data_IF_256069785172
#
_entry.id   IF_256069785172
#
_cell.length_a   1.000
_cell.length_b   1.000
_cell.length_c   1.000
_cell.angle_alpha   90.00
_cell.angle_beta   90.00
_cell.angle_gamma   90.00
#
_symmetry.space_group_name_H-M   'P 1'
#
loop_
_entity.id
_entity.type
_entity.pdbx_description
1 polymer ?
#
# COMPACT_ATOMS: atom_id res chain seq x y z
N UNK A 1 0.77 -14.23 19.26
CA UNK A 1 -0.29 -15.85 19.68
C UNK A 1 -1.47 -15.82 18.83
N UNK A 2 -1.01 -17.44 18.49
CA UNK A 2 -2.35 -18.35 17.62
C UNK A 2 -3.42 -17.70 18.07
N UNK A 3 -4.38 -17.29 17.19
CA UNK A 3 -6.13 -17.33 17.42
C UNK A 3 -6.24 -18.03 16.31
N UNK A 4 -6.34 -19.36 16.92
CA UNK A 4 -7.45 -20.61 16.99
C UNK A 4 -8.99 -20.17 16.96
N UNK A 5 -9.94 -19.98 16.24
CA UNK A 5 -10.98 -20.20 15.95
C UNK A 5 -12.13 -20.92 16.70
N UNK A 6 -12.17 -20.07 17.95
CA UNK A 6 -13.08 -20.79 19.27
C UNK A 6 -14.39 -19.92 18.87
N UNK A 7 -15.47 -20.57 18.52
CA UNK A 7 -17.03 -19.79 18.10
C UNK A 7 -17.41 -20.25 19.58
N UNK A 8 -17.60 -18.48 20.03
CA UNK A 8 -18.84 -18.61 20.95
C UNK A 8 -19.83 -17.24 20.99
N UNK A 9 -20.90 -17.68 20.86
CA UNK A 9 -22.19 -16.68 20.42
C UNK A 9 -22.33 -15.99 21.99
N UNK A 10 -22.53 -14.75 21.60
CA UNK A 10 -23.37 -14.23 22.46
C UNK A 10 -23.35 -12.64 23.14
N UNK A 11 -24.28 -12.17 23.23
CA UNK A 11 -24.73 -10.53 24.02
C UNK A 11 -24.41 -9.54 23.32
N UNK A 12 -24.96 -8.43 22.92
CA UNK A 12 -25.31 -7.11 22.61
C UNK A 12 -24.72 -6.71 24.03
N UNK A 13 -23.70 -5.37 23.74
CA UNK A 13 -23.00 -4.17 24.50
C UNK A 13 -22.52 -3.45 23.92
N UNK A 14 -23.72 -2.35 23.67
CA UNK A 14 -23.42 -1.34 22.99
C UNK A 14 -22.14 -0.76 24.14
N UNK A 15 -20.86 -0.55 23.28
CA UNK A 15 -20.13 0.28 23.62
C UNK A 15 -19.63 1.01 22.97
N UNK A 16 -19.04 2.28 22.81
CA UNK A 16 -18.76 3.27 21.91
C UNK A 16 -17.05 2.56 22.18
N UNK A 17 -16.76 2.03 21.48
CA UNK A 17 -15.10 1.70 21.33
C UNK A 17 -14.96 3.05 20.32
N UNK A 18 -13.49 3.65 20.83
CA UNK A 18 -12.95 4.19 19.45
C UNK A 18 -12.30 4.03 18.92
N UNK A 19 -12.82 3.99 17.54
CA UNK A 19 -12.09 3.56 16.57
C UNK A 19 -10.81 3.96 15.96
N UNK A 20 -9.97 3.18 16.88
CA UNK A 20 -8.39 3.37 16.44
C UNK A 20 -8.28 2.48 15.15
N UNK A 21 -8.28 3.59 14.18
CA UNK A 21 -8.43 3.07 12.50
C UNK A 21 -6.50 3.16 12.95
N UNK A 22 -5.75 2.31 13.30
CA UNK A 22 -4.35 2.75 12.96
C UNK A 22 -4.33 2.06 11.58
N UNK A 23 -3.12 3.69 10.52
CA UNK A 23 -3.10 2.75 9.18
C UNK A 23 -1.93 1.66 9.15
N UNK A 24 -1.25 1.09 9.88
CA UNK A 24 -0.98 -0.57 10.43
C UNK A 24 -1.78 -1.03 11.87
N UNK A 25 -2.32 -2.16 11.30
CA UNK A 25 -2.73 -2.53 12.38
C UNK A 25 -1.32 -3.11 12.90
N UNK A 26 -1.20 -3.11 14.20
CA UNK A 26 -0.34 -3.53 15.06
C UNK A 26 -0.36 -4.09 15.96
N UNK A 27 -0.08 -4.95 16.03
CA UNK A 27 0.12 -6.43 17.63
C UNK A 27 0.65 -5.59 18.90
N UNK A 28 0.11 -6.43 19.92
CA UNK A 28 1.10 -5.86 21.59
C UNK A 28 1.94 -5.21 21.35
N UNK A 29 3.13 -5.73 20.29
CA UNK A 29 4.62 -5.47 20.49
C UNK A 29 4.78 -3.86 18.97
N UNK A 30 3.99 -3.63 18.29
CA UNK A 30 4.12 -2.86 17.53
C UNK A 30 4.80 -3.24 15.95
N UNK A 31 4.02 -4.79 16.09
CA UNK A 31 4.37 -5.43 14.91
C UNK A 31 2.92 -5.62 13.89
N UNK A 32 3.09 -5.22 12.65
CA UNK A 32 2.72 -5.04 11.88
C UNK A 32 1.45 -6.26 10.93
N UNK A 33 0.43 -6.77 11.64
CA UNK A 33 -0.76 -7.68 11.66
C UNK A 33 -0.71 -8.10 10.36
N UNK A 34 0.02 -8.72 9.59
CA UNK A 34 -0.17 -9.54 8.56
C UNK A 34 -1.24 -10.59 8.35
N UNK A 35 -1.61 -11.32 7.44
CA UNK A 35 -2.45 -12.86 6.97
C UNK A 35 -1.15 -13.56 6.71
N UNK A 36 -1.03 -13.95 8.38
CA UNK A 36 -0.14 -15.06 7.96
C UNK A 36 -0.34 -16.07 6.92
N UNK A 37 -1.43 -16.59 6.54
CA UNK A 37 -1.50 -17.65 5.33
C UNK A 37 -1.27 -17.53 4.12
N UNK A 38 -1.85 -16.36 3.87
CA UNK A 38 -1.68 -15.66 2.05
C UNK A 38 -0.05 -14.90 2.15
N UNK A 39 0.15 -14.81 2.99
CA UNK A 39 1.94 -14.32 2.92
C UNK A 39 2.80 -15.16 3.20
N UNK A 40 2.68 -16.62 3.73
CA UNK A 40 3.27 -17.90 3.61
C UNK A 40 3.37 -17.69 2.39
N UNK A 41 1.92 -18.21 1.70
CA UNK A 41 1.48 -18.42 0.10
C UNK A 41 2.39 -18.11 -0.98
N UNK A 42 2.72 -16.14 -0.92
CA UNK A 42 3.16 -15.57 -1.42
C UNK A 42 4.63 -15.92 -1.12
N UNK A 43 5.58 -16.22 0.10
CA UNK A 43 6.82 -16.43 0.14
C UNK A 43 7.06 -17.83 -0.34
N UNK A 44 6.30 -19.10 -0.67
CA UNK A 44 6.19 -20.14 -1.47
C UNK A 44 6.34 -19.91 -2.66
N UNK A 45 5.80 -18.73 -3.12
CA UNK A 45 5.25 -18.74 -4.76
C UNK A 45 7.19 -18.03 -4.80
N UNK A 46 6.84 -16.89 -4.45
CA UNK A 46 8.29 -16.31 -4.54
C UNK A 46 9.71 -17.36 -5.07
N UNK A 47 9.68 -18.28 -3.68
CA UNK A 47 10.94 -19.03 -4.20
C UNK A 47 10.75 -19.94 -5.40
N UNK A 48 9.52 -20.87 -5.49
CA UNK A 48 9.42 -21.46 -6.63
C UNK A 48 9.37 -20.64 -8.08
N UNK A 49 9.43 -19.54 -7.91
CA UNK A 49 9.02 -18.62 -9.23
C UNK A 49 10.44 -17.95 -9.57
N UNK A 50 10.94 -17.09 -8.62
CA UNK A 50 12.34 -16.58 -9.04
C UNK A 50 13.24 -16.55 -10.23
N UNK A 51 13.88 -18.46 -10.30
CA UNK A 51 14.89 -18.61 -10.96
C UNK A 51 14.19 -19.08 -12.19
N UNK A 52 13.32 -19.23 -12.37
CA UNK A 52 12.52 -19.43 -13.77
C UNK A 52 12.43 -18.96 -15.13
N UNK A 53 13.49 -18.85 -15.70
CA UNK A 53 13.67 -17.74 -16.83
C UNK A 53 12.29 -17.50 -17.65
N UNK A 54 11.20 -18.32 -18.54
CA UNK A 54 9.65 -17.83 -18.49
C UNK A 54 9.13 -16.77 -17.78
N UNK A 55 9.18 -17.14 -16.28
CA UNK A 55 8.63 -16.43 -15.42
C UNK A 55 9.04 -15.10 -15.40
N UNK A 56 10.70 -15.08 -15.70
CA UNK A 56 11.30 -13.70 -15.64
C UNK A 56 10.80 -12.93 -16.61
N UNK A 57 11.00 -13.76 -17.66
CA UNK A 57 10.30 -13.15 -19.41
C UNK A 57 8.93 -12.43 -18.84
N UNK A 58 8.19 -13.13 -18.39
CA UNK A 58 6.90 -12.77 -18.44
C UNK A 58 7.19 -11.78 -17.18
N UNK A 59 7.26 -11.81 -16.51
CA UNK A 59 7.42 -10.51 -15.51
C UNK A 59 7.87 -9.18 -15.80
N UNK A 60 8.97 -9.41 -16.67
CA UNK A 60 9.56 -8.26 -17.42
C UNK A 60 8.49 -7.27 -18.42
N UNK A 61 8.02 -8.20 -18.78
CA UNK A 61 6.92 -7.91 -20.36
C UNK A 61 6.43 -6.99 -19.75
N UNK A 62 5.13 -7.93 -18.28
CA UNK A 62 4.42 -7.18 -17.52
C UNK A 62 4.43 -5.65 -16.57
N UNK A 63 5.85 -5.99 -16.52
CA UNK A 63 6.49 -4.49 -15.75
C UNK A 63 6.59 -3.25 -16.91
N UNK A 64 7.19 -4.19 -18.28
CA UNK A 64 7.61 -3.04 -19.02
C UNK A 64 5.97 -2.24 -19.44
N UNK A 65 4.92 -2.93 -19.13
CA UNK A 65 3.57 -2.97 -19.88
C UNK A 65 2.71 -1.68 -18.97
N UNK A 66 3.13 -2.02 -17.85
CA UNK A 66 2.41 -1.40 -16.60
C UNK A 66 3.28 0.01 -16.58
N UNK A 67 4.74 -0.06 -16.66
CA UNK A 67 5.02 1.30 -16.62
C UNK A 67 4.82 1.95 -18.10
N UNK A 68 4.41 1.50 -18.84
CA UNK A 68 3.81 2.42 -19.74
C UNK A 68 2.51 2.92 -19.63
N UNK A 69 1.40 2.03 -19.35
CA UNK A 69 0.37 2.58 -18.52
C UNK A 69 0.39 3.57 -17.76
N UNK A 70 1.51 3.41 -16.79
CA UNK A 70 1.35 4.46 -15.77
C UNK A 70 1.73 5.81 -16.47
N UNK A 71 2.52 6.24 -17.17
CA UNK A 71 3.04 6.65 -18.19
C UNK A 71 2.10 7.33 -19.11
N UNK A 72 1.35 6.95 -19.41
CA UNK A 72 -0.03 7.13 -20.23
C UNK A 72 -1.19 7.78 -19.23
N UNK A 73 -0.72 7.66 -18.00
CA UNK A 73 -2.24 8.37 -17.08
C UNK A 73 -3.12 7.11 -17.12
N UNK A 74 -3.04 5.87 -17.62
CA UNK A 74 -3.92 4.68 -17.35
C UNK A 74 -3.85 4.37 -16.10
N UNK A 75 -3.81 4.62 -14.91
CA UNK A 75 -3.22 3.92 -13.40
C UNK A 75 -3.88 2.22 -13.45
N UNK A 76 -5.15 2.32 -13.29
CA UNK A 76 -6.44 1.15 -13.69
C UNK A 76 -5.40 -0.07 -14.71
N UNK A 77 -5.00 0.42 -15.70
CA UNK A 77 -4.56 -0.31 -16.45
C UNK A 77 -2.74 -1.08 -16.19
N UNK A 78 -1.85 -0.02 -15.45
CA UNK A 78 -0.79 -0.23 -15.04
C UNK A 78 -0.77 -1.11 -13.84
N UNK A 79 -1.92 -0.85 -12.98
CA UNK A 79 -2.23 -1.84 -11.62
C UNK A 79 -2.85 -3.24 -12.24
N UNK A 80 -3.89 -3.42 -12.68
CA UNK A 80 -4.33 -4.60 -13.32
C UNK A 80 -3.96 -5.42 -14.34
N UNK A 81 -3.19 -5.29 -14.99
CA UNK A 81 -2.51 -5.38 -16.52
C UNK A 81 -1.03 -5.42 -16.44
N UNK A 82 -0.54 -4.77 -15.22
CA UNK A 82 1.13 -4.71 -15.37
C UNK A 82 1.35 -4.98 -14.07
N UNK A 83 1.07 -4.44 -13.07
CA UNK A 83 2.18 -5.04 -11.41
C UNK A 83 1.51 -6.19 -11.04
N UNK A 84 0.28 -5.94 -11.20
CA UNK A 84 -0.77 -7.33 -10.68
C UNK A 84 -0.16 -8.88 -11.56
N UNK A 85 0.08 -8.76 -12.68
CA UNK A 85 0.60 -9.78 -13.71
C UNK A 85 1.63 -10.07 -13.28
N UNK A 86 2.66 -9.29 -13.04
CA UNK A 86 4.02 -9.21 -12.78
C UNK A 86 4.17 -9.84 -11.46
N UNK A 87 3.49 -9.42 -10.54
CA UNK A 87 3.47 -10.80 -9.17
C UNK A 87 2.98 -12.12 -9.38
N UNK A 88 2.31 -12.00 -10.21
CA UNK A 88 1.36 -13.55 -10.50
C UNK A 88 2.85 -14.27 -11.25
N UNK A 89 3.35 -13.49 -12.14
CA UNK A 89 4.33 -14.34 -12.47
C UNK A 89 5.68 -14.49 -11.40
N UNK A 90 6.41 -13.31 -11.00
CA UNK A 90 6.88 -13.09 -9.54
C UNK A 90 6.52 -12.48 -8.82
N UNK A 91 6.05 -12.44 -7.63
CA UNK A 91 5.78 -11.54 -6.27
C UNK A 91 7.09 -11.09 -5.88
N UNK A 92 7.78 -10.11 -6.48
CA UNK A 92 8.87 -9.35 -6.12
C UNK A 92 8.48 -8.55 -5.31
N UNK A 93 9.33 -8.18 -4.08
CA UNK A 93 8.93 -6.78 -2.79
C UNK A 93 8.69 -5.67 -3.76
N UNK A 94 8.99 -5.23 -4.41
CA UNK A 94 9.25 -3.82 -5.09
C UNK A 94 7.59 -3.60 -6.03
N UNK A 95 7.38 -4.64 -6.55
CA UNK A 95 6.36 -4.99 -7.93
C UNK A 95 4.83 -4.51 -6.38
N UNK A 96 4.79 -5.30 -4.76
CA UNK A 96 3.97 -4.96 -4.25
C UNK A 96 4.35 -3.25 -3.37
N UNK A 97 5.29 -2.91 -3.76
CA UNK A 97 5.20 -1.05 -2.94
C UNK A 97 4.82 -0.21 -4.20
N UNK A 98 5.24 -0.80 -5.85
CA UNK A 98 4.72 0.17 -6.90
C UNK A 98 2.97 -0.34 -7.14
N UNK A 99 2.33 -1.44 -6.78
CA UNK A 99 1.16 -1.55 -6.80
C UNK A 99 0.28 -0.50 -5.61
N UNK A 100 0.68 -0.54 -4.40
CA UNK A 100 -0.04 0.56 -3.42
C UNK A 100 0.09 1.87 -3.68
N UNK A 101 1.74 2.28 -4.33
CA UNK A 101 1.82 3.40 -4.61
C UNK A 101 0.57 4.17 -5.54
N UNK A 102 0.52 2.61 -7.01
CA UNK A 102 -0.39 2.95 -7.62
C UNK A 102 -1.54 3.41 -7.28
N UNK A 103 -2.09 2.58 -6.77
CA UNK A 103 -3.68 2.77 -6.16
C UNK A 103 -3.66 3.94 -5.06
N UNK A 104 -3.22 4.04 -4.67
CA UNK A 104 -2.88 5.40 -3.41
C UNK A 104 -2.84 6.68 -3.90
N UNK A 105 -2.49 7.01 -5.52
CA UNK A 105 -2.21 8.06 -5.93
C UNK A 105 -3.42 8.06 -7.57
N UNK A 106 -3.93 6.55 -7.84
CA UNK A 106 -5.63 6.46 -8.21
C UNK A 106 -6.44 6.91 -7.61
N UNK A 107 -6.71 6.94 -6.17
CA UNK A 107 -7.67 7.39 -5.09
C UNK A 107 -7.17 8.68 -4.89
N UNK A 108 -6.32 9.01 -4.73
CA UNK A 108 -5.81 10.91 -4.73
C UNK A 108 -6.58 11.51 -6.10
N UNK A 109 -6.26 10.68 -7.01
CA UNK A 109 -6.78 11.59 -8.13
C UNK A 109 -7.93 11.78 -8.39
N UNK A 110 -8.76 11.24 -7.85
CA UNK A 110 -10.32 11.57 -7.53
C UNK A 110 -10.68 12.30 -6.60
N UNK A 111 -9.65 13.21 -5.38
CA UNK A 111 -9.81 14.05 -4.73
C UNK A 111 -9.06 14.79 -4.57
N UNK A 112 -8.39 15.13 -5.98
CA UNK A 112 -7.35 16.40 -6.28
C UNK A 112 -8.25 17.22 -7.74
N UNK A 113 -8.21 18.16 -7.18
CA UNK A 113 -8.56 19.73 -8.36
C UNK A 113 -10.10 19.11 -9.33
N UNK A 114 -11.10 19.02 -9.18
CA UNK A 114 -12.06 19.45 -10.17
C UNK A 114 -12.03 20.17 -10.66
N UNK A 115 -12.29 20.10 -12.65
CA UNK A 115 -11.78 21.34 -13.32
C UNK A 115 -13.02 22.18 -13.13
N UNK A 116 -14.01 21.94 -12.72
CA UNK A 116 -15.67 22.74 -12.08
C UNK A 116 -15.00 23.21 -10.89
N UNK A 117 -14.16 22.94 -10.20
CA UNK A 117 -14.27 23.43 -8.51
C UNK A 117 -14.39 24.90 -8.77
N UNK A 118 -15.30 25.72 -7.66
CA UNK A 118 -15.21 27.09 -7.71
C UNK A 118 -14.25 27.19 -6.89
N UNK A 119 -13.90 28.83 -7.48
CA UNK A 119 -12.74 29.41 -6.79
C UNK A 119 -12.31 29.36 -5.56
N UNK A 120 -11.52 29.16 -4.85
CA UNK A 120 -11.63 29.01 -3.23
C UNK A 120 -11.26 28.10 -2.96
N UNK A 121 -12.41 26.50 -3.79
CA UNK A 121 -12.47 25.36 -3.44
C UNK A 121 -10.82 24.68 -2.91
N UNK A 122 -10.79 23.65 -1.53
CA UNK A 122 -9.55 23.35 -1.54
C UNK A 122 -9.70 22.14 -1.36
N UNK A 123 -9.18 21.30 -2.35
CA UNK A 123 -8.85 20.03 -3.00
C UNK A 123 -8.75 19.25 -1.32
N UNK A 124 -9.58 18.08 -1.06
CA UNK A 124 -9.48 18.03 0.52
C UNK A 124 -10.15 16.25 0.20
N UNK A 125 -9.25 15.30 1.09
CA UNK A 125 -9.29 14.37 1.71
C UNK A 125 -10.55 14.16 2.65
N UNK A 126 -11.05 13.92 2.97
CA UNK A 126 -12.08 13.16 3.96
C UNK A 126 -10.79 12.38 5.26
N UNK A 127 -11.34 12.95 6.60
CA UNK A 127 -10.02 12.34 7.05
C UNK A 127 -10.65 10.39 7.68
N UNK A 128 -11.58 10.30 7.86
CA UNK A 128 -12.16 8.68 8.03
C UNK A 128 -11.86 8.06 6.67
N UNK A 129 -11.92 8.79 5.81
CA UNK A 129 -11.92 7.88 4.04
C UNK A 129 -10.96 8.05 3.81
N UNK A 130 -9.65 8.91 4.34
CA UNK A 130 -8.04 9.06 3.74
C UNK A 130 -7.54 7.57 4.35
N UNK A 131 -7.75 7.63 6.10
CA UNK A 131 -7.67 6.51 6.93
C UNK A 131 -7.99 5.23 6.54
N UNK A 132 -9.03 4.82 5.91
CA UNK A 132 -9.17 3.54 5.43
C UNK A 132 -8.75 3.70 4.06
N UNK A 133 -8.70 4.52 2.60
CA UNK A 133 -7.94 4.17 1.75
C UNK A 133 -6.19 3.70 2.08
N UNK A 134 -5.82 4.60 2.75
CA UNK A 134 -4.53 4.14 3.38
C UNK A 134 -4.41 2.49 3.73
N UNK A 135 -5.25 2.33 4.80
CA UNK A 135 -5.73 1.20 5.24
C UNK A 135 -5.89 -0.14 4.29
N UNK A 136 -6.78 0.21 3.61
CA UNK A 136 -6.83 -0.76 2.50
C UNK A 136 -6.31 -0.96 1.44
N UNK A 137 -5.28 0.56 0.43
CA UNK A 137 -5.16 0.03 -0.60
C UNK A 137 -3.74 0.64 -0.66
N UNK A 138 -2.83 0.85 0.82
CA UNK A 138 -1.87 0.79 0.80
C UNK A 138 -0.94 0.16 1.89
N UNK A 139 -1.10 -0.21 2.74
CA UNK A 139 -1.02 -0.86 3.85
C UNK A 139 -0.60 -2.58 3.67
N UNK A 140 -1.72 -3.68 3.00
CA UNK A 140 -0.89 -4.92 3.11
C UNK A 140 -0.07 -5.01 1.62
N UNK A 141 -0.30 -4.23 1.00
CA UNK A 141 0.50 -4.21 0.19
C UNK A 141 2.13 -4.29 0.28
N UNK A 142 1.88 -2.91 1.40
CA UNK A 142 3.34 -2.36 1.73
C UNK A 142 4.19 -3.65 3.21
N UNK A 143 2.62 -3.84 3.83
CA UNK A 143 3.37 -4.86 4.26
C UNK A 143 4.01 -5.95 4.19
N UNK A 144 3.14 -6.58 2.96
CA UNK A 144 3.58 -8.07 2.26
C UNK A 144 4.99 -7.81 1.41
N UNK A 145 5.56 -6.39 0.65
CA UNK A 145 6.95 -6.19 0.38
C UNK A 145 7.68 -5.78 1.39
N UNK A 146 8.02 -5.42 2.48
CA UNK A 146 8.70 -5.41 3.47
C UNK A 146 8.66 -6.84 4.40
N UNK A 147 7.63 -7.58 4.34
CA UNK A 147 7.80 -8.81 5.02
C UNK A 147 8.82 -9.64 3.98
N UNK A 148 8.62 -9.93 2.45
CA UNK A 148 8.89 -10.64 1.97
C UNK A 148 10.45 -10.15 1.86
N UNK A 149 11.24 -8.71 1.51
CA UNK A 149 12.29 -8.24 1.92
C UNK A 149 13.12 -8.98 3.56
N UNK A 150 12.31 -8.99 4.68
CA UNK A 150 12.80 -9.71 5.73
C UNK A 150 13.02 -11.11 5.73
N UNK A 151 11.50 -11.74 5.63
CA UNK A 151 11.86 -12.94 5.65
C UNK A 151 12.69 -13.91 4.19
N UNK A 152 12.61 -12.96 3.42
CA UNK A 152 14.13 -13.77 2.47
C UNK A 152 15.27 -13.16 2.41
N UNK A 153 15.76 -12.24 3.76
CA UNK A 153 16.91 -11.61 3.83
C UNK A 153 17.27 -11.23 2.83
N UNK A 154 16.64 -10.50 1.54
CA UNK A 154 17.25 -9.72 0.56
C UNK A 154 17.82 -8.63 0.92
N UNK A 155 19.00 -8.51 0.87
CA UNK A 155 19.79 -7.29 1.29
C UNK A 155 20.08 -6.50 0.28
N UNK A 156 20.13 -6.62 -0.89
CA UNK A 156 20.27 -5.67 -2.20
C UNK A 156 18.84 -5.05 -2.27
N UNK A 157 17.58 -5.94 -2.02
CA UNK A 157 16.10 -4.97 -2.28
C UNK A 157 16.17 -4.10 -0.93
N UNK A 158 16.90 -4.33 0.02
CA UNK A 158 16.88 -3.67 1.39
C UNK A 158 16.92 -2.48 1.24
N UNK A 159 18.37 -2.34 0.32
CA UNK A 159 19.16 -1.28 0.09
C UNK A 159 19.05 -0.32 -1.20
N UNK A 160 17.81 -0.75 -1.82
CA UNK A 160 17.52 -0.33 -2.85
C UNK A 160 16.98 1.06 -2.52
N UNK A 161 16.91 2.14 -4.02
CA UNK A 161 16.21 3.51 -3.81
C UNK A 161 14.62 3.10 -3.26
N UNK A 162 14.20 2.14 -4.23
CA UNK A 162 12.31 2.00 -3.92
C UNK A 162 12.13 1.62 -2.33
N UNK A 163 12.73 0.87 -1.87
CA UNK A 163 12.61 0.34 -0.38
C UNK A 163 12.70 1.57 0.80
N UNK A 164 13.90 2.33 0.60
CA UNK A 164 13.87 3.39 1.43
C UNK A 164 12.64 4.43 1.25
N UNK A 165 12.73 4.55 0.11
CA UNK A 165 11.17 5.52 -0.53
C UNK A 165 10.01 5.09 0.12
N UNK A 166 9.73 3.43 -0.03
CA UNK A 166 8.53 3.30 0.45
C UNK A 166 8.37 3.12 1.90
N UNK A 167 9.37 2.77 3.22
CA UNK A 167 9.57 3.23 4.02
C UNK A 167 9.60 4.64 4.59
N UNK A 168 9.54 5.71 4.05
CA UNK A 168 9.75 6.70 4.05
C UNK A 168 7.92 7.47 3.62
N UNK A 169 7.34 6.73 2.56
CA UNK A 169 6.09 7.18 2.85
C UNK A 169 5.02 6.60 3.42
N UNK A 170 5.08 5.17 3.86
CA UNK A 170 4.47 4.30 5.11
C UNK A 170 4.62 5.41 6.27
N UNK A 171 6.46 5.69 6.91
CA UNK A 171 5.97 6.41 7.63
C UNK A 171 5.44 7.82 7.94
N UNK A 172 5.44 8.55 6.70
CA UNK A 172 5.00 9.91 6.59
C UNK A 172 3.63 9.63 6.41
N UNK A 173 2.57 8.66 5.52
CA UNK A 173 1.25 8.71 6.30
C UNK A 173 0.98 8.09 6.96
N UNK A 174 1.55 7.19 8.03
CA UNK A 174 0.87 6.44 9.17
C UNK A 174 0.81 7.84 10.04
N UNK A 175 2.06 8.92 10.59
CA UNK A 175 2.17 9.90 10.92
C UNK A 175 0.67 10.71 10.06
N UNK A 176 0.54 11.31 9.50
CA UNK A 176 -0.33 11.77 8.84
C UNK A 176 -2.09 11.33 8.62
N UNK A 177 -1.93 10.02 8.78
CA UNK A 177 -3.32 9.67 9.52
C UNK A 177 -3.40 9.68 10.86
N UNK A 178 -2.63 9.48 11.63
CA UNK A 178 -2.76 9.67 13.10
C UNK A 178 -3.05 11.01 13.70
N UNK A 179 -2.17 12.53 12.79
CA UNK A 179 -2.60 13.96 13.17
C UNK A 179 -3.70 14.41 12.58
N UNK A 180 -4.84 13.25 12.13
CA UNK A 180 -6.25 13.70 11.32
C UNK A 180 -7.00 13.03 11.90
N UNK A 181 -6.38 11.93 12.53
CA UNK A 181 -7.69 11.67 13.20
C UNK A 181 -7.49 11.51 14.86
N UNK A 182 -6.59 12.00 15.54
CA UNK A 182 -6.97 12.87 16.79
C UNK A 182 -8.62 13.19 16.65
N UNK A 183 -9.14 13.59 18.17
CA UNK A 183 -10.38 14.14 18.12
C UNK A 183 -10.88 15.34 18.23
N UNK A 184 -10.00 16.29 17.93
CA UNK A 184 -9.85 17.45 17.14
C UNK A 184 -9.62 17.84 16.10
N UNK A 185 -8.77 16.66 14.90
CA UNK A 185 -7.90 16.96 13.94
C UNK A 185 -8.95 17.56 13.00
N UNK A 186 -8.81 18.16 11.84
CA UNK A 186 -9.43 19.17 10.65
C UNK A 186 -10.26 17.47 10.02
N UNK A 187 -11.35 17.62 9.43
CA UNK A 187 -12.14 16.65 8.85
C UNK A 187 -11.57 16.49 7.34
N UNK A 188 -10.72 17.43 6.82
CA UNK A 188 -9.89 17.53 5.76
C UNK A 188 -8.13 17.55 5.68
N UNK A 189 -7.79 16.45 5.21
CA UNK A 189 -6.34 16.17 5.07
C UNK A 189 -6.35 16.86 3.77
N UNK A 190 -5.02 17.84 3.85
CA UNK A 190 -4.79 18.48 2.66
C UNK A 190 -4.44 17.39 1.62
N UNK A 191 -4.39 17.47 0.44
CA UNK A 191 -4.22 17.02 -1.26
C UNK A 191 -2.07 17.36 -1.01
N UNK A 192 -2.10 18.46 -0.62
CA UNK A 192 -0.80 18.54 -0.92
C UNK A 192 0.57 18.02 0.37
N UNK A 193 -0.42 17.53 1.36
CA UNK A 193 0.34 17.13 2.60
C UNK A 193 0.59 15.91 1.88
N UNK A 194 -0.55 14.74 1.08
CA UNK A 194 -0.52 13.27 0.92
C UNK A 194 0.37 13.41 -0.03
N UNK A 195 0.31 14.50 -1.37
CA UNK A 195 1.04 14.61 -2.15
C UNK A 195 3.19 14.32 -1.67
N UNK A 196 2.91 15.77 -0.64
CA UNK A 196 4.21 15.98 -0.35
C UNK A 196 4.48 13.85 0.51
N UNK A 197 4.23 13.11 1.28
CA UNK A 197 4.31 11.78 1.54
C UNK A 197 4.93 10.85 0.74
N UNK A 198 4.04 11.07 -0.48
CA UNK A 198 4.14 10.02 -1.81
C UNK A 198 5.21 10.21 -2.18
N UNK A 199 5.40 11.56 -2.54
CA UNK A 199 6.98 11.84 -3.30
C UNK A 199 7.13 11.39 -4.72
N UNK A 200 7.86 11.19 -5.34
CA UNK A 200 7.89 10.72 -6.39
C UNK A 200 7.07 9.20 -7.02
N UNK A 201 6.59 8.87 -7.95
CA UNK A 201 6.09 7.66 -7.82
C UNK A 201 7.50 6.42 -7.85
N UNK A 202 6.66 5.29 -7.27
CA UNK A 202 7.79 4.33 -6.34
C UNK A 202 8.79 3.32 -8.17
N UNK A 203 7.16 3.78 -8.47
CA UNK A 203 7.43 2.58 -9.94
C UNK A 203 9.14 3.26 -10.53
N UNK A 204 9.00 4.64 -10.78
CA UNK A 204 10.39 5.16 -11.46
C UNK A 204 11.80 5.88 -10.34
N UNK A 205 11.53 4.75 -9.23
CA UNK A 205 12.68 4.59 -8.68
C UNK A 205 12.88 3.09 -8.63
N UNK A 206 12.48 2.46 -9.15
CA UNK A 206 13.02 0.95 -9.61
C UNK A 206 13.70 0.85 -10.62
N UNK A 207 14.58 -0.24 -10.38
CA UNK A 207 15.97 0.49 -11.52
C UNK A 207 16.93 1.18 -10.95
#
# INVERSE_FOLDING_TARGET
MIKRSVHFACSLLLSSAPFHVHAFESDLNGDVVIDWRDFRNTVKNYKRKINLTANIEQATKAEERGRRYFLEGRYEHAYSLGYQDAIDYIPRPEYFFIVGDIILRTTLSFHSDSPHAPPGYKACWDKYQFATDVSRDLEPSFQTGFGLVDELNLSKTKNSKIYKQAMTNASCLARLTSKYLEQMGPQCVPIEEVKACLGSPLLLLYH
#
